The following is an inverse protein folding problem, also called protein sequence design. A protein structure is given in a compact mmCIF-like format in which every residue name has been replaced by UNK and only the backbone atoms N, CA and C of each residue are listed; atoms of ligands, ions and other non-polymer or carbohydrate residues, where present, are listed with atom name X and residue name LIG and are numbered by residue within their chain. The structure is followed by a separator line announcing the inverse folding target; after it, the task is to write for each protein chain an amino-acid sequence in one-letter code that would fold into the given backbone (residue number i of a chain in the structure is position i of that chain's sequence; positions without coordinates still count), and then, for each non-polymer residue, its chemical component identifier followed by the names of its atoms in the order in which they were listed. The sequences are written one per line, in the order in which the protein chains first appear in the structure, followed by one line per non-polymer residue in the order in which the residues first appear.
data_IF_650734918172
#
_entry.id   IF_650734918172
#
_cell.length_a   1.000
_cell.length_b   1.000
_cell.length_c   1.000
_cell.angle_alpha   90.00
_cell.angle_beta   90.00
_cell.angle_gamma   90.00
#
_symmetry.space_group_name_H-M   'P 1'
#
loop_
_entity.id
_entity.type
_entity.pdbx_description
1 polymer ?
#
# COMPACT_ATOMS: atom_id res chain seq x y z
N UNK A 1 23.36 3.07 -30.64
CA UNK A 1 22.03 3.55 -29.67
C UNK A 1 22.00 4.09 -28.51
N UNK A 2 22.57 3.03 -27.02
CA UNK A 2 23.27 3.51 -26.08
C UNK A 2 23.70 4.89 -26.03
N UNK A 3 24.80 4.88 -26.69
CA UNK A 3 25.16 6.54 -26.51
C UNK A 3 24.28 7.79 -26.64
N UNK A 4 23.59 7.47 -28.30
CA UNK A 4 22.56 8.65 -28.30
C UNK A 4 21.44 8.84 -27.12
N UNK A 5 20.81 7.70 -26.50
CA UNK A 5 20.29 7.66 -25.39
C UNK A 5 20.37 8.46 -24.26
N UNK A 6 22.23 8.10 -24.31
CA UNK A 6 22.64 8.64 -22.94
C UNK A 6 22.77 9.69 -22.88
N UNK A 7 24.02 10.53 -24.24
CA UNK A 7 23.48 11.98 -24.62
C UNK A 7 21.88 12.97 -24.65
N UNK A 8 21.51 11.94 -25.13
CA UNK A 8 20.03 12.64 -25.32
C UNK A 8 19.90 13.20 -23.89
N UNK A 9 19.78 11.90 -22.95
CA UNK A 9 19.27 12.10 -21.49
C UNK A 9 19.83 13.15 -20.93
N UNK A 10 21.35 13.38 -21.07
CA UNK A 10 21.87 14.18 -20.81
C UNK A 10 21.91 15.60 -20.91
N UNK A 11 21.31 15.89 -22.33
CA UNK A 11 21.16 17.40 -22.84
C UNK A 11 19.81 17.76 -22.27
N UNK A 12 18.89 17.15 -22.29
CA UNK A 12 17.25 17.21 -21.47
C UNK A 12 17.55 17.48 -20.19
N UNK A 13 18.41 16.91 -19.42
CA UNK A 13 18.29 16.80 -17.91
C UNK A 13 18.77 18.78 -17.68
N UNK A 14 20.03 18.63 -18.72
CA UNK A 14 20.54 19.95 -18.48
C UNK A 14 20.30 21.41 -18.97
N UNK A 15 18.90 21.04 -19.84
CA UNK A 15 18.06 22.15 -20.55
C UNK A 15 17.68 22.28 -19.13
N UNK A 16 16.62 21.43 -19.31
CA UNK A 16 15.63 21.31 -17.62
C UNK A 16 16.21 22.36 -16.92
N UNK A 17 17.29 21.52 -16.14
CA UNK A 17 17.79 22.63 -15.01
C UNK A 17 18.01 24.52 -15.33
N UNK A 18 18.38 24.67 -16.81
CA UNK A 18 18.91 25.83 -17.25
C UNK A 18 17.42 26.56 -16.72
N UNK A 19 16.35 26.11 -17.74
CA UNK A 19 15.34 26.83 -17.59
C UNK A 19 14.61 26.56 -16.04
N UNK A 20 14.81 26.11 -15.44
CA UNK A 20 14.35 25.92 -14.03
C UNK A 20 14.95 26.89 -12.95
N UNK A 21 16.48 27.33 -13.44
CA UNK A 21 16.91 28.25 -12.70
C UNK A 21 16.60 29.85 -13.30
N UNK A 22 16.03 29.66 -14.39
CA UNK A 22 16.30 31.55 -15.30
C UNK A 22 14.41 31.66 -15.15
N UNK A 23 13.61 30.73 -15.11
CA UNK A 23 12.03 31.22 -15.12
C UNK A 23 11.54 30.52 -13.75
N UNK A 24 11.18 31.22 -12.72
CA UNK A 24 10.33 30.52 -12.01
C UNK A 24 8.62 30.68 -11.74
N UNK A 25 7.85 29.25 -12.29
CA UNK A 25 6.55 28.98 -12.46
C UNK A 25 6.26 28.75 -13.38
N UNK A 26 4.57 28.71 -13.99
CA UNK A 26 4.39 28.48 -15.05
C UNK A 26 5.15 28.40 -16.55
N UNK A 27 5.60 29.48 -16.52
CA UNK A 27 6.25 30.01 -17.76
C UNK A 27 7.55 28.88 -18.54
N UNK A 28 8.08 28.25 -16.76
CA UNK A 28 9.15 27.34 -17.56
C UNK A 28 8.56 25.65 -17.51
N UNK A 29 7.19 26.00 -17.65
CA UNK A 29 6.97 24.78 -17.97
C UNK A 29 6.41 24.95 -19.89
N UNK A 30 5.85 25.98 -20.04
CA UNK A 30 5.78 26.42 -21.31
C UNK A 30 7.04 26.50 -22.21
N UNK A 31 7.77 26.81 -21.71
CA UNK A 31 8.95 26.54 -22.61
C UNK A 31 9.84 25.38 -22.67
N UNK A 32 9.30 24.40 -21.78
CA UNK A 32 10.07 23.17 -21.49
C UNK A 32 9.09 22.28 -22.62
N UNK A 33 8.30 22.17 -22.67
CA UNK A 33 6.95 21.37 -23.36
C UNK A 33 8.02 21.30 -24.94
N UNK A 34 7.68 22.59 -25.76
CA UNK A 34 7.95 21.90 -26.67
C UNK A 34 9.53 21.27 -27.42
N UNK A 35 10.45 22.02 -26.05
CA UNK A 35 11.69 21.27 -26.33
C UNK A 35 11.19 19.75 -26.42
N UNK A 36 10.87 19.26 -25.14
CA UNK A 36 10.65 18.00 -25.27
C UNK A 36 9.73 17.42 -26.38
N UNK A 37 8.94 17.88 -27.11
CA UNK A 37 8.21 17.10 -28.11
C UNK A 37 9.03 17.01 -29.21
N UNK A 38 9.90 18.68 -29.43
CA UNK A 38 10.88 18.25 -30.54
C UNK A 38 11.54 17.55 -30.28
N UNK A 39 12.65 16.63 -29.47
CA UNK A 39 13.38 15.95 -28.94
C UNK A 39 12.94 14.72 -28.84
N UNK A 40 11.86 14.45 -28.43
CA UNK A 40 11.06 13.00 -28.50
C UNK A 40 10.57 12.41 -29.84
N UNK A 41 10.41 13.98 -30.86
CA UNK A 41 9.96 13.45 -32.12
C UNK A 41 11.37 12.85 -32.97
N UNK A 42 12.50 13.55 -32.40
CA UNK A 42 13.64 13.40 -33.09
C UNK A 42 14.09 12.00 -32.73
N UNK A 43 13.85 11.61 -31.31
CA UNK A 43 14.48 10.12 -30.99
C UNK A 43 13.43 9.16 -31.77
N UNK A 44 12.38 9.24 -31.70
CA UNK A 44 11.54 8.60 -32.61
C UNK A 44 11.51 8.05 -34.06
N UNK A 45 12.01 9.29 -34.84
CA UNK A 45 12.76 9.64 -36.28
C UNK A 45 13.79 8.45 -36.01
N UNK A 46 14.91 8.70 -34.98
CA UNK A 46 16.09 7.88 -35.03
C UNK A 46 15.77 6.37 -35.33
N UNK A 47 14.43 5.99 -34.33
CA UNK A 47 14.08 4.80 -33.85
C UNK A 47 13.93 4.09 -35.06
N UNK A 48 12.80 4.44 -35.80
CA UNK A 48 12.16 4.29 -37.18
C UNK A 48 12.97 4.04 -38.42
N UNK A 49 14.30 4.62 -38.22
CA UNK A 49 14.96 4.48 -39.60
C UNK A 49 16.28 3.98 -39.20
N UNK A 50 16.56 3.23 -38.07
CA UNK A 50 17.85 2.69 -38.05
C UNK A 50 18.19 1.58 -38.76
N UNK A 51 17.58 0.71 -39.61
CA UNK A 51 17.33 -0.73 -40.07
C UNK A 51 18.61 -0.48 -41.19
N UNK A 52 18.45 0.52 -41.91
CA UNK A 52 19.03 0.94 -43.43
C UNK A 52 19.85 2.30 -43.78
N UNK A 53 20.28 2.80 -42.34
CA UNK A 53 21.04 4.08 -42.47
C UNK A 53 21.68 4.45 -41.59
N UNK A 54 23.14 4.50 -41.10
CA UNK A 54 23.94 4.71 -40.03
C UNK A 54 24.34 5.60 -40.16
N UNK A 55 24.47 6.33 -41.35
CA UNK A 55 24.73 7.79 -41.45
C UNK A 55 24.13 8.59 -40.59
N UNK A 56 22.78 8.62 -40.92
CA UNK A 56 21.56 9.40 -39.77
C UNK A 56 21.40 9.57 -38.73
N UNK A 57 21.94 8.48 -38.07
CA UNK A 57 22.13 7.78 -36.48
C UNK A 57 23.39 8.94 -35.87
N UNK A 58 24.46 8.51 -37.01
CA UNK A 58 25.86 9.74 -36.32
C UNK A 58 26.26 11.37 -36.67
N UNK A 59 25.14 11.36 -37.54
CA UNK A 59 24.95 13.18 -37.81
C UNK A 59 24.02 13.51 -36.33
N UNK A 60 22.82 12.63 -35.85
CA UNK A 60 22.36 13.17 -34.72
C UNK A 60 23.09 13.06 -33.39
N UNK A 61 23.95 12.40 -33.33
CA UNK A 61 24.74 11.81 -31.97
C UNK A 61 25.93 13.32 -32.08
N UNK A 62 26.53 13.68 -33.01
CA UNK A 62 27.05 14.96 -33.06
C UNK A 62 26.56 15.90 -33.08
N UNK A 63 25.23 16.49 -33.30
CA UNK A 63 24.43 17.53 -33.02
C UNK A 63 23.99 17.44 -31.45
N UNK A 64 23.93 16.30 -30.75
CA UNK A 64 23.30 16.18 -29.83
C UNK A 64 24.62 16.15 -28.52
N UNK A 65 26.06 15.81 -29.46
CA UNK A 65 27.00 16.40 -28.73
C UNK A 65 27.35 17.79 -28.28
N UNK A 66 27.38 18.26 -29.70
CA UNK A 66 27.61 19.77 -30.12
C UNK A 66 26.53 20.64 -29.10
N UNK A 67 25.07 19.91 -28.69
CA UNK A 67 24.28 20.98 -27.95
C UNK A 67 25.01 20.83 -26.94
N UNK A 68 25.56 19.89 -26.19
CA UNK A 68 26.05 19.49 -24.84
C UNK A 68 27.11 20.29 -24.35
N UNK A 69 28.19 20.78 -25.39
CA UNK A 69 29.32 21.22 -25.40
C UNK A 69 28.78 22.73 -25.28
N UNK A 70 28.19 22.73 -26.34
CA UNK A 70 27.22 24.67 -26.06
C UNK A 70 26.89 24.82 -25.13
N UNK A 71 25.70 24.04 -24.13
CA UNK A 71 24.94 24.19 -22.60
C UNK A 71 25.65 24.19 -21.32
N UNK A 72 27.30 23.56 -21.54
CA UNK A 72 27.97 23.52 -20.85
C UNK A 72 28.72 24.87 -20.07
N UNK A 73 29.10 25.76 -21.57
CA UNK A 73 29.72 26.91 -20.71
C UNK A 73 28.35 28.18 -20.62
N UNK A 74 27.31 28.07 -20.84
CA UNK A 74 26.39 28.56 -20.73
C UNK A 74 25.71 28.02 -18.87
N UNK A 75 25.82 27.45 -19.03
CA UNK A 75 25.43 26.88 -17.55
C UNK A 75 26.57 27.47 -16.81
N UNK A 76 27.88 27.32 -16.76
CA UNK A 76 29.27 27.72 -15.90
C UNK A 76 28.76 29.62 -16.22
N UNK A 77 28.54 29.99 -16.88
CA UNK A 77 28.41 31.61 -16.68
C UNK A 77 27.53 32.27 -16.30
N UNK A 78 26.39 31.27 -15.13
CA UNK A 78 25.25 31.51 -14.45
C UNK A 78 25.64 31.94 -12.79
N UNK A 79 26.26 33.50 -12.81
CA UNK A 79 26.14 33.64 -11.34
C UNK A 79 25.08 33.90 -10.51
N UNK A 80 25.26 33.85 -9.51
CA UNK A 80 23.80 34.09 -8.21
C UNK A 80 23.47 33.04 -8.14
N UNK A 81 23.44 31.52 -8.71
CA UNK A 81 22.55 30.15 -8.41
C UNK A 81 23.10 29.83 -7.10
N UNK A 82 24.32 30.03 -6.80
CA UNK A 82 24.96 28.90 -5.27
C UNK A 82 23.68 28.39 -4.98
N UNK A 83 22.98 29.81 -3.81
CA UNK A 83 22.18 29.86 -2.67
C UNK A 83 21.07 28.95 -3.24
N UNK A 84 20.61 28.90 -4.52
CA UNK A 84 19.34 28.25 -5.27
C UNK A 84 19.45 26.30 -5.40
N UNK A 85 21.03 25.92 -5.92
CA UNK A 85 21.90 25.05 -5.67
C UNK A 85 21.91 24.24 -4.22
N UNK A 86 22.13 24.85 -3.50
CA UNK A 86 22.03 24.79 -1.97
C UNK A 86 20.54 24.26 -1.49
N UNK A 87 19.88 25.15 -1.68
CA UNK A 87 18.61 24.86 -1.24
C UNK A 87 17.52 23.94 -2.10
N UNK A 88 18.18 23.13 -3.26
CA UNK A 88 17.66 22.31 -3.75
C UNK A 88 18.52 20.58 -3.19
N UNK A 89 19.92 20.83 -3.11
CA UNK A 89 20.29 19.56 -2.48
C UNK A 89 20.05 19.17 -0.60
N UNK A 90 19.67 20.26 -0.43
CA UNK A 90 18.92 20.54 1.04
C UNK A 90 17.15 19.85 1.03
N UNK A 91 16.39 20.15 0.08
CA UNK A 91 15.52 19.12 -0.09
C UNK A 91 15.55 18.20 -0.86
N UNK A 92 16.69 17.53 -1.49
CA UNK A 92 17.08 16.22 -1.60
C UNK A 92 17.39 15.51 -0.88
N UNK A 93 18.36 15.89 0.43
CA UNK A 93 18.40 15.34 1.81
C UNK A 93 17.59 15.37 2.49
N UNK A 94 16.49 16.14 3.12
CA UNK A 94 15.05 16.27 3.85
C UNK A 94 14.50 15.26 3.34
N UNK A 95 13.83 15.34 2.01
CA UNK A 95 13.33 13.98 1.60
C UNK A 95 13.92 12.35 1.69
N UNK A 96 15.32 12.67 1.38
CA UNK A 96 15.72 11.42 1.48
C UNK A 96 16.00 10.56 2.82
N UNK A 97 15.98 11.94 3.89
CA UNK A 97 16.21 11.77 5.19
C UNK A 97 14.83 11.48 5.95
N UNK A 98 13.72 12.26 5.49
CA UNK A 98 12.29 12.01 5.48
C UNK A 98 12.00 10.13 5.36
N UNK A 99 12.24 9.81 4.09
CA UNK A 99 12.26 8.39 3.20
C UNK A 99 12.78 7.36 4.86
N UNK A 100 14.08 7.91 5.08
CA UNK A 100 14.92 6.40 6.05
C UNK A 100 14.23 7.02 7.46
N UNK A 101 13.48 8.46 7.73
CA UNK A 101 12.46 8.38 9.14
C UNK A 101 11.26 7.59 9.19
N UNK A 102 10.59 7.49 7.86
CA UNK A 102 9.16 6.94 7.89
C UNK A 102 9.35 5.52 7.90
N UNK A 103 10.83 4.77 8.23
CA UNK A 103 10.99 3.16 8.51
C UNK A 103 11.24 3.41 9.89
N UNK A 104 11.49 3.99 10.29
CA UNK A 104 11.73 4.32 11.95
C UNK A 104 11.15 4.58 12.74
N UNK A 105 10.49 5.23 12.82
CA UNK A 105 9.77 6.42 13.10
C UNK A 105 7.95 5.67 13.11
N UNK A 106 7.37 5.02 13.95
CA UNK A 106 5.76 4.81 13.61
C UNK A 106 5.12 6.00 14.11
N UNK A 107 4.47 6.28 12.18
CA UNK A 107 3.18 7.04 12.46
C UNK A 107 2.34 6.86 13.36
N UNK A 108 2.05 7.95 14.15
CA UNK A 108 0.27 7.61 15.00
C UNK A 108 -0.78 7.42 13.85
N UNK A 109 -0.98 6.10 14.32
CA UNK A 109 -2.34 5.69 13.58
C UNK A 109 -3.44 6.76 13.48
N UNK A 110 -3.77 7.18 13.02
CA UNK A 110 -5.26 8.16 12.54
C UNK A 110 -6.43 7.02 13.44
N UNK A 111 -6.53 7.01 14.53
CA UNK A 111 -7.40 6.86 15.29
C UNK A 111 -8.83 7.76 15.12
N UNK A 112 -9.63 7.14 14.74
CA UNK A 112 -11.07 7.84 14.41
C UNK A 112 -11.82 8.10 15.66
N UNK A 113 -12.17 9.06 16.08
CA UNK A 113 -13.42 9.30 16.90
C UNK A 113 -14.09 8.21 17.57
N UNK A 114 -14.84 7.55 15.92
CA UNK A 114 -15.75 6.56 15.99
C UNK A 114 -15.37 5.33 15.58
N UNK A 115 -15.55 4.64 15.57
CA UNK A 115 -15.50 3.16 14.59
C UNK A 115 -16.79 2.80 13.74
N UNK A 116 -16.71 2.71 12.30
CA UNK A 116 -17.48 2.25 10.99
C UNK A 116 -18.91 1.76 11.65
N UNK A 117 -18.34 0.44 12.02
CA UNK A 117 -19.70 -0.36 12.36
C UNK A 117 -20.28 -0.33 13.56
N UNK A 118 -20.11 0.59 14.53
CA UNK A 118 -20.04 1.39 15.58
C UNK A 118 -20.42 2.45 15.61
N UNK A 119 -21.11 3.37 15.16
CA UNK A 119 -21.52 4.85 15.23
C UNK A 119 -22.29 5.10 16.68
N UNK A 120 -22.73 4.56 17.53
CA UNK A 120 -23.00 4.59 18.71
C UNK A 120 -22.42 3.58 19.88
N UNK A 121 -22.23 4.09 21.01
CA UNK A 121 -21.32 2.84 21.64
C UNK A 121 -22.74 1.65 22.42
N UNK A 122 -23.12 1.11 21.14
CA UNK A 122 -24.19 0.49 22.02
C UNK A 122 -23.70 -0.81 22.47
N UNK A 123 -24.01 -1.44 23.55
CA UNK A 123 -23.60 -2.50 23.60
C UNK A 123 -23.53 -3.93 22.69
N UNK A 124 -22.37 -4.72 22.97
CA UNK A 124 -22.81 -6.07 21.89
C UNK A 124 -23.22 -7.10 22.57
N UNK A 125 -23.12 -7.47 23.78
CA UNK A 125 -23.66 -8.13 24.61
C UNK A 125 -24.45 -8.17 25.76
N UNK A 126 -25.15 -8.79 25.94
CA UNK A 126 -26.27 -8.26 26.67
C UNK A 126 -25.85 -8.73 28.69
N UNK A 127 -25.13 -9.95 28.87
CA UNK A 127 -24.50 -10.02 30.17
C UNK A 127 -22.98 -9.31 30.38
N UNK A 128 -23.19 -8.79 31.63
CA UNK A 128 -21.83 -7.91 31.52
C UNK A 128 -20.98 -8.74 32.64
N UNK A 129 -20.48 -9.17 31.67
CA UNK A 129 -18.75 -9.56 32.54
C UNK A 129 -17.81 -9.15 32.22
N UNK A 130 -16.81 -9.18 32.93
CA UNK A 130 -15.26 -7.88 32.84
C UNK A 130 -15.00 -8.85 31.68
N UNK A 131 -14.92 -10.33 31.30
CA UNK A 131 -14.60 -10.45 30.01
C UNK A 131 -14.98 -10.52 28.73
N UNK A 132 -16.67 -9.78 28.77
CA UNK A 132 -17.36 -8.96 27.85
C UNK A 132 -17.15 -7.90 27.39
N UNK A 133 -16.64 -7.41 28.55
CA UNK A 133 -16.74 -5.63 28.48
C UNK A 133 -14.97 -5.93 27.74
N UNK A 134 -14.37 -6.59 28.18
CA UNK A 134 -12.84 -6.86 27.40
C UNK A 134 -13.10 -6.76 25.73
N UNK A 135 -14.05 -7.86 25.68
CA UNK A 135 -13.91 -8.50 24.48
C UNK A 135 -14.81 -7.32 23.36
N UNK A 136 -15.95 -6.02 24.32
CA UNK A 136 -16.11 -5.34 23.04
C UNK A 136 -14.73 -4.58 22.91
N UNK A 137 -14.22 -3.91 24.35
CA UNK A 137 -13.20 -2.86 23.40
C UNK A 137 -12.03 -3.37 22.53
N UNK A 138 -11.88 -4.26 22.64
CA UNK A 138 -10.93 -5.12 21.70
C UNK A 138 -11.43 -5.08 20.01
N UNK A 139 -12.59 -5.10 19.79
CA UNK A 139 -13.72 -5.86 18.66
C UNK A 139 -13.58 -4.03 18.13
N UNK A 140 -13.98 -3.15 19.32
CA UNK A 140 -14.29 -1.34 18.62
C UNK A 140 -12.59 -0.92 18.63
N UNK A 141 -11.78 -1.43 19.45
CA UNK A 141 -10.29 -1.03 18.98
C UNK A 141 -10.31 -1.39 17.62
N UNK A 142 -9.94 -2.77 17.19
CA UNK A 142 -9.67 -3.16 15.78
C UNK A 142 -10.20 -2.62 14.78
N UNK A 143 -11.77 -1.89 15.31
CA UNK A 143 -12.56 -1.40 13.51
C UNK A 143 -12.24 -0.10 13.76
N UNK A 144 -11.37 0.29 15.18
CA UNK A 144 -11.11 2.05 15.15
C UNK A 144 -10.12 2.45 14.20
N UNK A 145 -8.63 1.46 14.43
CA UNK A 145 -7.83 1.79 13.32
C UNK A 145 -7.96 1.82 12.12
N UNK A 146 -7.65 3.18 11.39
CA UNK A 146 -7.85 3.09 9.34
C UNK A 146 -7.43 2.28 8.63
N UNK A 147 -5.88 1.94 9.22
CA UNK A 147 -4.96 1.17 8.11
C UNK A 147 -5.32 -0.49 8.54
N UNK A 148 -5.25 -0.73 10.03
CA UNK A 148 -5.87 -2.04 9.95
C UNK A 148 -7.29 -2.59 8.96
N UNK A 149 -8.24 -1.73 9.02
CA UNK A 149 -9.17 -1.98 8.67
C UNK A 149 -9.21 -2.01 7.10
N UNK A 150 -8.32 -0.83 6.32
CA UNK A 150 -7.90 -0.84 5.15
C UNK A 150 -7.21 -2.48 4.51
N UNK A 151 -6.41 -3.30 5.76
CA UNK A 151 -5.60 -3.74 5.29
C UNK A 151 -6.62 -5.35 5.52
N UNK A 152 -7.71 -5.30 6.23
CA UNK A 152 -8.89 -6.29 6.28
C UNK A 152 -9.71 -6.34 5.36
N UNK A 153 -9.72 -5.31 4.62
CA UNK A 153 -11.09 -5.31 3.09
C UNK A 153 -10.26 -5.29 2.38
N UNK A 154 -8.62 -5.39 1.60
CA UNK A 154 -7.73 -5.97 1.08
C UNK A 154 -8.03 -7.16 1.14
N UNK A 155 -7.36 -7.71 1.77
CA UNK A 155 -7.53 -9.12 2.63
C UNK A 155 -8.52 -9.59 1.59
N UNK A 156 -10.01 -9.36 2.65
CA UNK A 156 -10.89 -10.19 2.42
C UNK A 156 -10.99 -10.09 0.59
N UNK A 157 -11.15 -9.06 -0.01
CA UNK A 157 -11.20 -8.85 -1.46
C UNK A 157 -9.94 -9.85 -2.32
N UNK A 158 -9.13 -9.84 -2.23
CA UNK A 158 -7.94 -10.75 -2.71
C UNK A 158 -8.46 -12.00 -2.35
N UNK A 159 -8.42 -12.45 -1.21
CA UNK A 159 -8.84 -14.08 -0.45
C UNK A 159 -10.13 -14.35 -1.18
N UNK A 160 -10.99 -13.42 -1.53
CA UNK A 160 -12.44 -13.69 -1.94
C UNK A 160 -12.10 -14.31 -3.50
N UNK A 161 -11.12 -13.48 -4.22
CA UNK A 161 -11.13 -13.57 -5.36
C UNK A 161 -10.06 -14.81 -5.49
N UNK A 162 -9.30 -14.91 -4.80
CA UNK A 162 -8.14 -16.44 -4.88
C UNK A 162 -8.77 -17.28 -4.31
N UNK A 163 -9.82 -17.31 -4.07
CA UNK A 163 -10.41 -18.34 -3.37
C UNK A 163 -12.21 -18.84 -4.30
N UNK A 164 -12.40 -17.76 -5.22
CA UNK A 164 -13.23 -17.94 -6.16
C UNK A 164 -12.63 -18.05 -7.93
N UNK A 165 -11.28 -18.52 -8.02
CA UNK A 165 -10.42 -18.35 -8.87
C UNK A 165 -9.89 -19.64 -8.83
N UNK A 166 -9.23 -20.25 -7.67
CA UNK A 166 -8.86 -21.28 -7.67
C UNK A 166 -9.83 -22.50 -8.34
N UNK A 167 -8.70 -23.92 -8.70
CA UNK A 167 -9.11 -24.91 -9.52
C UNK A 167 -9.75 -25.76 -8.52
N UNK A 168 -10.58 -26.63 -8.75
CA UNK A 168 -11.93 -27.04 -8.06
C UNK A 168 -10.93 -28.01 -7.13
N UNK A 169 -9.95 -28.70 -7.67
CA UNK A 169 -9.31 -29.51 -6.58
C UNK A 169 -8.67 -29.04 -5.53
N UNK A 170 -8.03 -27.50 -5.42
CA UNK A 170 -7.36 -27.35 -4.66
C UNK A 170 -8.41 -26.23 -3.94
N UNK A 171 -8.94 -25.99 -4.58
CA UNK A 171 -9.94 -24.80 -3.91
C UNK A 171 -10.31 -25.08 -1.94
N UNK A 172 -10.49 -26.54 -1.56
CA UNK A 172 -10.80 -26.37 -0.16
C UNK A 172 -9.55 -26.52 0.53
N UNK A 173 -8.55 -26.65 0.02
CA UNK A 173 -7.00 -26.84 0.73
C UNK A 173 -6.50 -25.20 0.72
N UNK A 174 -6.89 -24.19 -0.33
CA UNK A 174 -6.84 -22.88 -0.17
C UNK A 174 -7.89 -22.42 0.78
N UNK A 175 -9.00 -22.15 0.60
CA UNK A 175 -10.07 -21.76 1.33
C UNK A 175 -9.68 -22.35 3.16
N UNK A 176 -9.31 -23.87 3.41
CA UNK A 176 -8.80 -23.78 4.80
C UNK A 176 -7.33 -23.17 5.35
N UNK A 177 -6.79 -23.14 4.30
CA UNK A 177 -5.59 -22.17 4.39
C UNK A 177 -5.43 -20.41 4.81
N UNK A 178 -6.48 -20.23 3.95
CA UNK A 178 -6.76 -18.77 4.08
C UNK A 178 -7.91 -18.37 5.41
N UNK A 179 -8.62 -19.75 6.30
CA UNK A 179 -8.92 -19.43 7.49
C UNK A 179 -7.98 -19.35 8.43
N UNK A 180 -7.28 -20.78 8.62
CA UNK A 180 -5.80 -20.47 8.67
C UNK A 180 -5.19 -18.94 9.19
N UNK A 181 -5.02 -18.51 7.73
CA UNK A 181 -4.23 -17.02 7.65
C UNK A 181 -4.93 -16.22 8.64
N UNK A 182 -6.12 -16.09 8.41
CA UNK A 182 -7.25 -15.04 8.86
C UNK A 182 -7.36 -14.96 10.17
N UNK A 183 -7.52 -15.74 10.75
CA UNK A 183 -7.49 -16.21 11.90
C UNK A 183 -6.36 -16.10 12.92
N UNK A 184 -4.86 -16.19 12.84
CA UNK A 184 -3.74 -16.25 13.30
C UNK A 184 -3.22 -14.59 13.03
N UNK A 185 -3.82 -13.91 12.04
CA UNK A 185 -3.30 -12.56 11.51
C UNK A 185 -4.58 -11.54 12.62
N UNK A 186 -5.58 -12.35 12.79
CA UNK A 186 -6.42 -11.56 13.90
C UNK A 186 -6.00 -11.54 15.17
N UNK A 187 -5.81 -12.77 15.29
CA UNK A 187 -5.36 -13.64 16.61
C UNK A 187 -3.98 -12.21 17.32
N UNK A 188 -2.43 -11.77 15.79
CA UNK A 188 -1.99 -10.99 16.41
C UNK A 188 -2.47 -9.45 16.76
N UNK A 189 -3.23 -8.51 15.86
CA UNK A 189 -4.05 -7.74 16.29
C UNK A 189 -4.62 -7.84 17.23
N UNK A 190 -5.30 -8.27 17.61
CA UNK A 190 -6.05 -8.40 18.84
C UNK A 190 -5.33 -8.55 20.04
N UNK A 191 -3.96 -9.52 20.27
CA UNK A 191 -2.75 -9.46 20.89
C UNK A 191 -2.05 -8.31 21.44
N UNK A 192 -2.02 -7.25 20.10
CA UNK A 192 -1.45 -5.91 20.00
C UNK A 192 -2.24 -5.11 20.34
N UNK A 193 -3.62 -5.06 20.30
CA UNK A 193 -5.10 -4.57 20.83
C UNK A 193 -4.79 -4.40 22.59
N UNK A 194 -4.84 -5.65 23.10
CA UNK A 194 -4.50 -6.13 24.23
C UNK A 194 -3.51 -5.20 25.45
N UNK A 195 -2.26 -4.79 24.33
CA UNK A 195 -1.33 -4.12 25.13
C UNK A 195 -0.95 -2.70 25.10
N UNK A 196 -2.17 -1.84 24.54
CA UNK A 196 -2.78 -0.72 24.57
C UNK A 196 -2.54 0.46 25.57
N UNK A 197 -2.14 0.99 25.72
CA UNK A 197 -2.46 1.91 27.04
C UNK A 197 -3.12 1.97 27.97
N UNK A 198 -4.35 2.02 27.24
CA UNK A 198 -5.48 2.18 28.33
C UNK A 198 -6.12 1.07 28.75
N UNK A 199 -5.80 -0.24 28.44
CA UNK A 199 -5.98 -1.41 28.08
C UNK A 199 -5.31 -1.87 29.81
N UNK A 200 -4.02 -1.25 29.53
CA UNK A 200 -3.16 -1.67 30.72
C UNK A 200 -3.47 -0.98 31.94
N UNK A 201 -3.93 -0.35 32.00
CA UNK A 201 -4.64 0.84 33.38
C UNK A 201 -5.90 0.03 34.16
N UNK A 202 -6.05 -1.10 33.76
CA UNK A 202 -7.54 -1.86 34.40
C UNK A 202 -6.48 -3.52 35.05
N UNK A 203 -6.72 -3.63 36.15
CA UNK A 203 -6.68 -4.74 36.74
C UNK A 203 -7.60 -6.01 36.48
N UNK A 204 -6.92 -6.43 35.25
CA UNK A 204 -7.84 -7.84 34.82
C UNK A 204 -6.79 -9.21 35.22
N UNK A 205 -8.05 -10.12 35.59
CA UNK A 205 -7.43 -11.17 36.14
C UNK A 205 -7.22 -11.75 34.61
N UNK A 206 -6.00 -12.83 34.93
CA UNK A 206 -5.27 -13.61 33.72
C UNK A 206 -6.27 -14.27 33.06
N UNK A 207 -7.26 -14.69 33.29
CA UNK A 207 -7.94 -16.05 32.99
C UNK A 207 -9.57 -15.00 31.99
N UNK A 208 -9.47 -13.97 32.52
CA UNK A 208 -10.34 -13.05 32.13
C UNK A 208 -9.94 -12.37 30.32
N UNK A 209 -8.97 -12.28 30.41
CA UNK A 209 -7.76 -11.64 28.91
C UNK A 209 -8.19 -12.84 28.17
N UNK A 210 -7.55 -14.22 28.78
CA UNK A 210 -7.34 -15.00 27.50
C UNK A 210 -9.05 -15.42 27.19
N UNK A 211 -10.02 -15.59 28.22
CA UNK A 211 -11.56 -15.74 27.25
C UNK A 211 -11.80 -14.71 26.90
N UNK A 212 -11.69 -13.35 27.13
CA UNK A 212 -11.78 -12.16 26.24
C UNK A 212 -11.18 -12.50 24.95
N UNK A 213 -9.83 -12.68 24.49
CA UNK A 213 -9.31 -12.58 23.50
C UNK A 213 -9.77 -13.64 22.44
N UNK A 214 -9.67 -14.96 23.07
CA UNK A 214 -10.87 -16.01 22.28
C UNK A 214 -11.99 -15.59 21.81
N UNK A 215 -12.76 -15.27 22.63
CA UNK A 215 -14.10 -14.59 21.99
C UNK A 215 -13.75 -13.17 21.01
N UNK A 216 -13.18 -12.27 20.95
CA UNK A 216 -13.05 -11.41 20.24
C UNK A 216 -12.39 -11.78 18.91
N UNK A 217 -11.58 -13.38 18.89
CA UNK A 217 -10.83 -13.77 17.21
C UNK A 217 -11.77 -14.34 16.96
N UNK A 218 -12.68 -15.28 17.53
CA UNK A 218 -14.29 -15.70 17.04
C UNK A 218 -15.07 -14.93 16.09
N UNK A 219 -15.23 -13.82 16.91
CA UNK A 219 -16.74 -12.83 16.40
C UNK A 219 -15.48 -12.08 15.73
N UNK A 220 -14.58 -11.55 15.14
CA UNK A 220 -13.86 -11.05 14.14
C UNK A 220 -14.14 -11.61 13.35
N UNK A 221 -13.14 -12.86 13.00
CA UNK A 221 -12.51 -13.95 12.33
C UNK A 221 -14.45 -14.43 11.41
N UNK A 222 -15.12 -15.02 12.44
CA UNK A 222 -16.49 -15.33 11.77
C UNK A 222 -17.14 -14.37 10.93
N UNK A 223 -17.04 -12.78 10.98
CA UNK A 223 -17.32 -12.18 10.38
C UNK A 223 -16.50 -11.48 8.45
N UNK A 224 -15.44 -11.49 9.23
CA UNK A 224 -14.49 -11.46 8.11
C UNK A 224 -14.06 -12.39 7.14
N UNK A 225 -14.52 -13.85 7.40
CA UNK A 225 -14.61 -15.04 6.67
C UNK A 225 -15.91 -15.44 5.82
N UNK A 226 -17.16 -15.03 6.41
CA UNK A 226 -18.26 -15.31 6.19
C UNK A 226 -18.31 -14.68 4.21
N UNK A 227 -17.77 -13.65 3.98
CA UNK A 227 -17.76 -12.80 2.78
C UNK A 227 -16.60 -14.11 1.40
N UNK A 228 -15.62 -14.58 2.34
CA UNK A 228 -14.71 -15.27 1.66
C UNK A 228 -14.92 -16.37 1.06
N UNK A 229 -16.33 -17.49 2.17
CA UNK A 229 -16.69 -18.32 2.10
C UNK A 229 -17.86 -18.25 1.19
N UNK A 230 -18.96 -17.09 1.45
CA UNK A 230 -19.65 -16.70 0.30
C UNK A 230 -19.33 -17.31 -1.27
N UNK A 231 -18.12 -16.27 -1.61
CA UNK A 231 -17.55 -16.72 -2.83
C UNK A 231 -17.02 -17.71 -3.46
N UNK A 232 -16.26 -18.57 -2.40
CA UNK A 232 -15.87 -19.65 -2.48
C UNK A 232 -17.23 -20.77 -2.84
N UNK A 233 -18.24 -20.89 -2.20
CA UNK A 233 -19.32 -21.37 -2.16
C UNK A 233 -20.09 -20.89 -3.46
N UNK A 234 -19.94 -20.02 -3.73
CA UNK A 234 -20.68 -19.98 -4.96
C UNK A 234 -20.01 -20.27 -6.43
N UNK A 235 -18.47 -20.20 -6.09
CA UNK A 235 -18.05 -20.85 -7.01
C UNK A 235 -17.92 -22.08 -7.06
N UNK A 236 -18.44 -23.25 -5.96
CA UNK A 236 -18.29 -24.52 -6.16
C UNK A 236 -19.77 -24.41 -6.95
N UNK A 237 -20.94 -24.59 -6.03
CA UNK A 237 -22.01 -25.17 -5.63
C UNK A 237 -23.22 -24.03 -6.55
N UNK A 238 -23.18 -23.04 -7.02
CA UNK A 238 -23.79 -21.64 -7.16
C UNK A 238 -24.69 -21.24 -6.86
N UNK A 239 -25.88 -21.23 -7.02
CA UNK A 239 -27.30 -20.92 -5.71
C UNK A 239 -27.01 -21.36 -4.59
N UNK A 240 -27.07 -22.95 -4.46
CA UNK A 240 -26.99 -23.51 -3.46
C UNK A 240 -25.49 -23.13 -2.33
N UNK A 241 -24.36 -22.21 -3.31
CA UNK A 241 -23.53 -21.87 -2.37
C UNK A 241 -23.88 -21.03 -1.59
N UNK A 242 -24.56 -20.06 -1.88
CA UNK A 242 -24.80 -18.90 -0.84
C UNK A 242 -25.59 -19.09 0.26
N UNK A 243 -26.17 -20.39 0.56
CA UNK A 243 -26.48 -20.76 1.77
C UNK A 243 -25.77 -21.28 2.65
N UNK A 244 -24.71 -22.53 2.02
CA UNK A 244 -24.32 -23.47 2.46
C UNK A 244 -22.83 -22.78 2.94
N UNK A 245 -22.13 -22.12 1.56
CA UNK A 245 -21.08 -21.33 2.26
C UNK A 245 -20.95 -20.41 3.60
N UNK A 246 -21.49 -19.43 3.72
CA UNK A 246 -21.60 -19.09 5.26
C UNK A 246 -21.27 -20.05 6.24
N UNK A 247 -22.28 -20.80 6.17
CA UNK A 247 -22.05 -21.65 7.50
C UNK A 247 -20.87 -22.70 7.32
N UNK A 248 -20.64 -23.11 6.47
CA UNK A 248 -19.30 -23.88 6.21
C UNK A 248 -17.88 -22.97 6.73
N UNK A 249 -18.45 -21.96 6.53
CA UNK A 249 -17.47 -20.75 6.76
C UNK A 249 -17.23 -20.28 8.41
N UNK A 250 -18.51 -20.20 8.79
CA UNK A 250 -18.66 -20.07 10.39
C UNK A 250 -18.29 -21.27 11.23
N UNK A 251 -18.65 -22.94 10.40
CA UNK A 251 -18.10 -23.82 11.25
C UNK A 251 -16.35 -23.62 10.91
N UNK A 252 -15.58 -23.94 9.99
CA UNK A 252 -14.32 -23.39 9.68
C UNK A 252 -13.85 -22.46 10.76
N UNK A 253 -14.34 -21.32 10.29
CA UNK A 253 -13.92 -20.23 11.63
C UNK A 253 -13.95 -20.46 13.15
N UNK A 254 -14.75 -21.43 13.37
CA UNK A 254 -14.86 -21.80 15.01
C UNK A 254 -13.85 -22.90 15.33
N UNK A 255 -13.85 -23.59 14.51
CA UNK A 255 -12.61 -24.81 14.83
C UNK A 255 -11.75 -24.22 14.56
N UNK A 256 -11.14 -23.29 13.29
CA UNK A 256 -9.70 -22.55 13.75
C UNK A 256 -9.84 -21.79 14.88
N UNK A 257 -10.58 -21.26 15.32
CA UNK A 257 -10.43 -20.27 16.36
C UNK A 257 -10.12 -21.20 17.89
N UNK A 258 -10.73 -22.64 17.83
CA UNK A 258 -10.49 -23.28 18.97
C UNK A 258 -9.27 -23.97 18.74
N UNK A 259 -8.66 -24.46 17.77
CA UNK A 259 -6.80 -24.76 17.41
C UNK A 259 -6.35 -24.26 17.85
N UNK A 260 -6.35 -22.84 17.19
CA UNK A 260 -5.58 -21.47 17.25
C UNK A 260 -5.23 -20.48 18.48
N UNK A 261 -6.34 -20.75 19.04
CA UNK A 261 -6.59 -19.80 21.02
C UNK A 261 -6.39 -20.44 21.95
N UNK A 262 -6.14 -22.41 22.00
CA UNK A 262 -5.43 -22.96 22.88
C UNK A 262 -3.51 -22.02 22.89
N UNK A 263 -3.35 -21.82 24.28
CA UNK A 263 -1.67 -21.56 23.72
C UNK A 263 -0.92 -22.54 24.28
#
# INVERSE_FOLDING_TARGET
MLVILTAFKCSMGMLKQIYSLKWRGFKWFLFWMPTLILSWFLLMVSLLWVENRIWISIVLAVLFIGALLFLIPVRLRQEGTFYLEVDREYKAKMWLTGLLLLQVVEKPSRIRKRPWLFRSSQRLFRKRTPANGLTEALIKQTFRNQRERLSYVQFIMISSIGAGLAPETIRIIVWVAIACLLTLWVKMNVKEGLQAPFLRLFFLEDWDKIQAVRKSVFWISSVLFAPISLAAGVASFGWAGIVLGPLAGAAAAFIASQLFTTW
#
